data_IF_122188191989
#
_entry.id   IF_122188191989
#
_cell.length_a   1.000
_cell.length_b   1.000
_cell.length_c   1.000
_cell.angle_alpha   90.00
_cell.angle_beta   90.00
_cell.angle_gamma   90.00
#
_symmetry.space_group_name_H-M   'P 1'
#
loop_
_entity.id
_entity.type
_entity.pdbx_description
1 polymer ?
#
# COMPACT_ATOMS: atom_id res chain seq x y z
N UNK A 1 17.63 -5.30 -22.47
CA UNK A 1 18.83 -5.14 -22.42
C UNK A 1 19.41 -6.07 -21.22
N UNK A 2 20.88 -6.06 -20.98
CA UNK A 2 21.69 -6.80 -20.17
C UNK A 2 22.94 -5.55 -19.68
N UNK A 3 23.01 -6.01 -18.33
CA UNK A 3 23.57 -4.94 -17.71
C UNK A 3 25.53 -5.37 -18.53
N UNK A 4 25.71 -6.12 -19.03
CA UNK A 4 27.10 -7.07 -19.82
C UNK A 4 28.09 -6.81 -18.86
N UNK A 5 28.90 -6.02 -19.39
CA UNK A 5 30.18 -6.06 -18.04
C UNK A 5 29.90 -5.49 -16.89
N UNK A 6 28.98 -4.76 -16.95
CA UNK A 6 28.82 -3.88 -15.70
C UNK A 6 27.79 -4.91 -14.46
N UNK A 7 27.16 -5.82 -14.98
CA UNK A 7 26.35 -6.90 -14.28
C UNK A 7 27.39 -7.81 -13.71
N UNK A 8 28.67 -7.73 -13.71
CA UNK A 8 29.74 -8.91 -13.21
C UNK A 8 29.73 -8.43 -11.58
N UNK A 9 29.98 -6.77 -11.46
CA UNK A 9 29.71 -6.25 -9.90
C UNK A 9 28.91 -5.73 -9.47
N UNK A 10 28.24 -5.57 -9.99
CA UNK A 10 26.87 -4.69 -9.59
C UNK A 10 25.42 -5.63 -9.78
N UNK A 11 25.65 -6.41 -10.14
CA UNK A 11 24.51 -7.78 -10.61
C UNK A 11 23.81 -7.52 -11.73
N UNK A 12 22.81 -8.39 -12.06
CA UNK A 12 22.48 -8.35 -13.31
C UNK A 12 21.02 -7.23 -13.44
N UNK A 13 20.46 -7.03 -12.55
CA UNK A 13 19.51 -6.29 -11.95
C UNK A 13 19.99 -4.84 -11.67
N UNK A 14 21.37 -4.48 -11.61
CA UNK A 14 21.88 -3.25 -11.14
C UNK A 14 21.88 -3.07 -9.83
N UNK A 15 21.12 -4.18 -8.57
CA UNK A 15 20.54 -3.81 -7.50
C UNK A 15 21.75 -4.12 -6.04
N UNK A 16 23.17 -4.37 -7.07
CA UNK A 16 24.34 -4.30 -6.19
C UNK A 16 24.57 -6.09 -6.42
N UNK A 17 25.90 -6.59 -6.28
CA UNK A 17 26.69 -7.44 -6.57
C UNK A 17 27.73 -8.13 -5.96
N UNK A 18 28.54 -8.84 -5.68
CA UNK A 18 29.36 -9.09 -4.27
C UNK A 18 30.61 -8.12 -4.48
N UNK A 19 30.80 -7.38 -5.19
CA UNK A 19 31.96 -6.63 -5.13
C UNK A 19 31.62 -5.04 -5.65
N UNK A 20 30.63 -4.93 -6.05
CA UNK A 20 29.91 -3.58 -6.57
C UNK A 20 28.80 -3.07 -5.84
N UNK A 21 28.30 -2.25 -5.40
CA UNK A 21 27.56 -1.20 -4.76
C UNK A 21 25.90 -1.49 -5.90
N UNK A 22 24.91 -0.76 -4.97
CA UNK A 22 23.60 -1.16 -5.19
C UNK A 22 23.54 0.19 -6.49
N UNK A 23 23.28 0.08 -7.63
CA UNK A 23 23.27 1.40 -8.84
C UNK A 23 21.52 2.25 -8.60
N UNK A 24 20.86 1.42 -8.53
CA UNK A 24 19.54 2.17 -7.71
C UNK A 24 19.23 3.04 -6.76
N UNK A 25 19.93 2.91 -5.77
CA UNK A 25 20.18 3.95 -4.74
C UNK A 25 21.47 5.22 -5.35
N UNK A 26 21.99 5.49 -6.18
CA UNK A 26 23.17 6.19 -6.38
C UNK A 26 22.57 7.68 -7.05
N UNK A 27 22.82 8.63 -6.24
CA UNK A 27 22.34 9.51 -6.57
C UNK A 27 22.69 10.64 -7.63
N UNK A 28 23.54 10.06 -8.55
CA UNK A 28 24.11 10.45 -9.71
C UNK A 28 23.65 9.27 -10.83
N UNK A 29 22.91 8.51 -10.54
CA UNK A 29 22.26 7.45 -11.29
C UNK A 29 20.94 8.30 -11.72
N UNK A 30 20.09 9.07 -10.34
CA UNK A 30 18.75 9.18 -10.20
C UNK A 30 18.89 10.67 -11.01
N UNK A 31 19.83 11.55 -10.97
CA UNK A 31 19.83 12.16 -11.26
C UNK A 31 20.37 12.84 -12.58
N UNK A 32 21.09 11.61 -13.44
CA UNK A 32 21.31 11.53 -15.21
C UNK A 32 20.47 11.96 -15.63
N UNK A 33 21.09 12.49 -16.96
CA UNK A 33 20.13 12.85 -17.85
C UNK A 33 20.53 12.10 -19.19
N UNK A 34 19.90 11.53 -19.56
CA UNK A 34 20.34 10.62 -21.01
C UNK A 34 21.90 9.87 -21.11
N UNK A 35 22.73 9.92 -19.95
CA UNK A 35 23.81 8.93 -19.86
C UNK A 35 25.13 10.38 -19.70
N UNK A 36 24.64 11.60 -19.78
CA UNK A 36 25.50 12.51 -19.44
C UNK A 36 26.96 12.57 -18.58
N UNK A 37 26.04 12.24 -17.54
CA UNK A 37 26.99 12.35 -16.11
C UNK A 37 27.61 10.95 -15.63
N UNK A 38 26.70 9.92 -16.01
CA UNK A 38 26.89 8.63 -16.27
C UNK A 38 28.65 8.25 -17.55
N UNK A 39 28.36 8.98 -18.26
CA UNK A 39 29.44 8.90 -19.30
C UNK A 39 30.56 9.85 -18.54
N UNK A 40 30.79 10.78 -18.28
CA UNK A 40 32.01 11.94 -17.75
C UNK A 40 32.59 10.49 -16.55
N UNK A 41 31.68 10.40 -15.80
CA UNK A 41 32.15 9.60 -14.93
C UNK A 41 32.59 8.25 -15.29
N UNK A 42 32.07 7.46 -16.07
CA UNK A 42 32.42 6.23 -16.77
C UNK A 42 33.97 6.39 -17.14
N UNK A 43 33.96 7.29 -18.23
CA UNK A 43 35.39 7.76 -18.83
C UNK A 43 36.63 8.10 -17.49
N UNK A 44 36.96 7.81 -16.82
CA UNK A 44 36.87 8.30 -15.28
C UNK A 44 37.27 6.98 -14.33
N UNK A 45 36.11 6.19 -13.47
CA UNK A 45 36.24 5.22 -13.36
C UNK A 45 36.55 5.58 -11.91
N UNK A 46 36.70 4.44 -11.07
CA UNK A 46 37.39 4.18 -9.79
C UNK A 46 38.19 3.00 -9.35
N UNK A 47 39.57 3.22 -10.05
CA UNK A 47 40.60 2.53 -10.13
C UNK A 47 40.84 1.94 -8.55
N UNK A 48 40.88 3.03 -7.76
CA UNK A 48 41.27 2.50 -6.08
C UNK A 48 40.15 2.18 -5.50
N UNK A 49 38.85 1.87 -6.38
CA UNK A 49 37.95 0.77 -5.48
C UNK A 49 37.41 -0.61 -6.96
N UNK A 50 38.40 -0.73 -7.16
CA UNK A 50 38.22 -1.88 -8.52
C UNK A 50 37.51 -1.43 -9.46
N UNK A 51 37.23 -0.13 -9.70
CA UNK A 51 36.17 0.40 -10.76
C UNK A 51 36.65 0.83 -11.97
N UNK A 52 37.28 -0.30 -13.03
CA UNK A 52 38.05 -0.02 -14.50
C UNK A 52 37.01 1.16 -15.07
N UNK A 53 37.82 1.94 -15.93
CA UNK A 53 37.33 2.87 -16.96
C UNK A 53 36.80 2.34 -17.80
N UNK A 54 35.60 2.80 -18.77
CA UNK A 54 34.52 2.35 -19.47
C UNK A 54 34.34 3.26 -20.35
N UNK A 55 34.81 3.12 -22.03
CA UNK A 55 34.63 3.72 -23.21
C UNK A 55 33.27 3.83 -23.68
N UNK A 56 32.28 4.13 -23.56
CA UNK A 56 30.70 3.83 -24.33
C UNK A 56 30.48 4.88 -25.06
N UNK A 57 29.91 4.31 -26.63
CA UNK A 57 29.35 5.28 -27.72
C UNK A 57 28.09 5.90 -26.93
N UNK A 58 27.94 7.07 -27.64
CA UNK A 58 26.31 8.19 -26.85
C UNK A 58 25.20 6.89 -26.77
N UNK A 59 24.92 6.49 -27.92
CA UNK A 59 23.88 5.24 -28.00
C UNK A 59 23.91 4.35 -26.96
N UNK A 60 25.12 3.75 -26.89
CA UNK A 60 25.14 2.80 -25.49
C UNK A 60 25.02 3.55 -24.00
N UNK A 61 25.23 4.41 -23.54
CA UNK A 61 25.66 5.19 -22.68
C UNK A 61 23.96 5.70 -22.74
N UNK A 62 23.12 6.08 -23.50
CA UNK A 62 21.28 6.54 -23.56
C UNK A 62 21.21 5.19 -23.15
N UNK A 63 21.51 3.94 -23.65
CA UNK A 63 20.75 2.50 -23.06
C UNK A 63 20.84 2.51 -21.57
N UNK A 64 22.28 2.21 -21.60
CA UNK A 64 22.24 2.45 -19.92
C UNK A 64 21.64 2.87 -18.97
N UNK A 65 21.46 4.75 -19.33
CA UNK A 65 20.68 5.36 -18.52
C UNK A 65 19.29 4.87 -18.37
N UNK A 66 18.80 4.31 -19.56
CA UNK A 66 17.35 4.19 -19.94
C UNK A 66 17.18 2.53 -19.01
N UNK A 67 17.85 1.88 -18.87
CA UNK A 67 17.85 0.38 -18.03
C UNK A 67 18.50 1.21 -16.90
N UNK A 68 18.80 2.15 -16.04
CA UNK A 68 19.19 1.90 -14.98
C UNK A 68 18.18 2.61 -14.12
N UNK A 69 17.69 3.34 -15.34
CA UNK A 69 16.20 4.38 -14.46
C UNK A 69 14.59 3.54 -14.92
N UNK A 70 14.45 2.85 -15.54
CA UNK A 70 13.42 1.55 -15.77
C UNK A 70 13.68 0.84 -14.59
N UNK A 71 14.79 0.03 -14.22
CA UNK A 71 15.41 -0.49 -12.57
C UNK A 71 15.05 0.19 -11.56
N UNK A 72 15.21 1.81 -11.85
CA UNK A 72 14.39 2.34 -10.69
C UNK A 72 13.58 2.41 -10.36
N UNK A 73 12.61 2.84 -11.45
CA UNK A 73 11.21 2.87 -11.40
C UNK A 73 10.35 1.78 -11.00
N UNK A 74 11.04 0.73 -11.72
CA UNK A 74 10.08 -0.69 -11.42
C UNK A 74 10.34 -0.88 -9.68
N UNK A 75 11.57 -0.26 -9.10
CA UNK A 75 11.30 -0.58 -7.29
C UNK A 75 10.69 0.18 -6.82
N UNK A 76 10.38 1.58 -7.67
CA UNK A 76 9.57 2.42 -6.53
C UNK A 76 8.15 2.25 -6.96
N UNK A 77 7.80 1.51 -8.11
CA UNK A 77 6.92 0.76 -8.70
C UNK A 77 6.11 -0.50 -8.04
N UNK A 78 6.84 -1.02 -6.88
CA UNK A 78 6.75 -2.27 -6.13
C UNK A 78 4.99 -2.59 -6.12
N UNK A 79 3.96 -2.16 -6.15
CA UNK A 79 2.64 -2.63 -6.64
C UNK A 79 2.31 -2.41 -7.88
N UNK A 80 3.55 -2.40 -8.92
CA UNK A 80 2.73 -2.86 -10.11
C UNK A 80 3.43 -4.51 -10.35
N UNK A 81 3.75 -5.31 -9.67
CA UNK A 81 4.11 -6.43 -9.67
C UNK A 81 2.81 -7.05 -10.00
N UNK A 82 2.17 -7.28 -10.91
CA UNK A 82 0.99 -7.95 -11.37
C UNK A 82 1.17 -9.78 -11.06
N UNK A 83 0.59 -10.30 -10.27
CA UNK A 83 0.87 -10.97 -9.32
C UNK A 83 0.15 -12.17 -10.43
N UNK A 84 0.27 -12.67 -11.16
CA UNK A 84 -0.07 -13.85 -11.56
C UNK A 84 -0.27 -14.64 -10.96
N UNK A 85 -1.77 -15.71 -10.98
CA UNK A 85 -2.53 -16.30 -10.30
C UNK A 85 -2.70 -16.48 -9.33
N UNK A 86 -3.19 -15.51 -8.34
CA UNK A 86 -3.71 -15.58 -7.01
C UNK A 86 -4.43 -16.13 -6.68
N UNK A 87 -5.21 -16.45 -7.54
CA UNK A 87 -6.69 -17.72 -7.04
C UNK A 87 -6.51 -19.35 -7.32
N UNK A 88 -5.60 -19.62 -6.27
CA UNK A 88 -5.22 -20.85 -5.97
C UNK A 88 -6.15 -21.23 -5.09
N UNK A 89 -7.46 -21.01 -4.18
CA UNK A 89 -8.06 -21.40 -3.34
C UNK A 89 -9.61 -21.75 -4.31
N UNK A 90 -10.49 -22.89 -2.90
CA UNK A 90 -11.38 -23.17 -3.45
C UNK A 90 -12.36 -22.25 -3.16
N UNK A 91 -13.46 -22.21 -4.15
CA UNK A 91 -14.46 -21.21 -4.31
C UNK A 91 -15.37 -21.22 -3.64
N UNK A 92 -15.74 -22.79 -3.41
CA UNK A 92 -17.05 -23.64 -2.76
C UNK A 92 -16.79 -23.59 -1.35
N UNK A 93 -15.27 -23.59 -1.06
CA UNK A 93 -14.72 -23.51 0.50
C UNK A 93 -15.05 -22.27 0.87
N UNK A 94 -14.69 -21.49 -0.18
CA UNK A 94 -14.50 -19.53 -0.05
C UNK A 94 -16.16 -19.34 0.80
N UNK A 95 -17.06 -19.98 -0.39
CA UNK A 95 -18.66 -19.87 0.36
C UNK A 95 -18.87 -20.16 1.37
N UNK A 96 -18.59 -21.23 1.57
CA UNK A 96 -18.80 -21.79 2.78
C UNK A 96 -18.34 -21.23 4.20
N UNK A 97 -17.35 -21.05 4.05
CA UNK A 97 -16.46 -19.77 4.78
C UNK A 97 -16.54 -18.44 5.04
N UNK A 98 -17.26 -18.19 4.19
CA UNK A 98 -18.00 -16.52 3.71
C UNK A 98 -19.38 -16.59 5.01
N UNK A 99 -20.11 -17.73 4.60
CA UNK A 99 -21.54 -17.98 5.40
C UNK A 99 -21.50 -18.35 6.50
N UNK A 100 -20.46 -19.23 7.28
CA UNK A 100 -19.97 -19.52 8.20
C UNK A 100 -19.00 -19.30 9.05
N UNK A 101 -17.83 -19.88 9.17
CA UNK A 101 -16.98 -19.38 10.35
C UNK A 101 -16.06 -18.21 9.90
N UNK A 102 -16.15 -17.51 8.35
CA UNK A 102 -15.72 -16.36 8.44
C UNK A 102 -16.63 -15.57 9.01
N UNK A 103 -18.05 -15.44 9.01
CA UNK A 103 -19.42 -14.36 9.66
C UNK A 103 -19.10 -13.27 9.04
N UNK A 104 -19.06 -13.36 7.20
CA UNK A 104 -19.19 -12.57 6.92
C UNK A 104 -20.26 -11.91 6.44
N UNK A 105 -21.27 -12.72 6.19
CA UNK A 105 -22.54 -12.51 6.34
C UNK A 105 -23.66 -11.82 7.17
N UNK A 106 -23.15 -11.54 8.78
CA UNK A 106 -23.41 -10.42 9.13
C UNK A 106 -23.45 -8.75 8.69
N UNK A 107 -22.39 -8.62 7.71
CA UNK A 107 -22.16 -6.93 6.84
C UNK A 107 -22.50 -7.35 5.92
N UNK A 108 -22.45 -8.10 4.92
CA UNK A 108 -22.27 -8.47 3.71
C UNK A 108 -23.18 -9.44 3.24
N UNK A 109 -23.48 -9.23 2.08
CA UNK A 109 -24.49 -10.20 1.01
C UNK A 109 -23.63 -10.42 -0.55
N UNK A 110 -23.84 -11.49 -0.60
CA UNK A 110 -22.75 -12.19 -2.32
C UNK A 110 -24.15 -11.21 -3.09
N UNK A 111 -25.27 -11.42 -2.72
CA UNK A 111 -26.19 -10.88 -3.48
C UNK A 111 -26.97 -9.39 -3.75
N UNK A 112 -26.31 -8.80 -2.75
CA UNK A 112 -26.36 -7.78 -2.32
C UNK A 112 -24.97 -6.51 -2.22
N UNK A 113 -24.34 -6.28 -1.10
CA UNK A 113 -23.86 -5.41 -1.53
C UNK A 113 -22.08 -5.44 -2.61
N UNK A 114 -21.59 -6.98 -2.05
CA UNK A 114 -20.83 -7.74 -2.90
C UNK A 114 -21.42 -8.08 -4.46
N UNK A 115 -22.02 -8.38 -4.51
CA UNK A 115 -22.63 -8.33 -5.96
C UNK A 115 -22.15 -7.92 -7.05
N UNK A 116 -21.45 -9.16 -8.07
CA UNK A 116 -20.69 -8.26 -9.27
C UNK A 116 -18.96 -7.94 -8.71
N UNK A 117 -18.30 -7.64 -7.86
CA UNK A 117 -17.40 -7.85 -7.03
C UNK A 117 -16.12 -8.15 -7.76
N UNK A 118 -16.46 -9.46 -8.64
CA UNK A 118 -15.30 -10.20 -8.89
C UNK A 118 -15.27 -9.73 -10.67
N UNK A 119 -16.75 -8.79 -10.88
CA UNK A 119 -16.42 -7.52 -11.73
C UNK A 119 -15.47 -7.01 -12.03
N UNK A 120 -15.63 -6.32 -10.78
CA UNK A 120 -15.64 -4.88 -10.82
C UNK A 120 -13.62 -5.02 -9.84
N UNK A 121 -13.01 -5.98 -9.48
CA UNK A 121 -12.12 -5.69 -9.40
C UNK A 121 -11.18 -6.92 -9.74
N UNK A 122 -9.85 -7.12 -9.99
CA UNK A 122 -8.72 -7.92 -10.20
C UNK A 122 -8.63 -8.53 -8.62
N UNK A 123 -8.31 -9.94 -8.92
CA UNK A 123 -8.28 -11.07 -7.37
C UNK A 123 -7.09 -10.63 -6.37
N UNK A 124 -6.07 -9.71 -6.54
CA UNK A 124 -5.27 -9.24 -5.92
C UNK A 124 -5.62 -7.71 -4.98
N UNK A 125 -6.63 -7.10 -6.05
CA UNK A 125 -7.35 -5.92 -5.08
C UNK A 125 -8.09 -5.85 -4.42
N UNK A 126 -9.06 -7.46 -4.89
CA UNK A 126 -10.21 -8.18 -3.96
C UNK A 126 -9.30 -8.46 -2.58
N UNK A 127 -8.49 -9.33 -2.74
CA UNK A 127 -7.58 -9.77 -1.22
C UNK A 127 -7.19 -8.53 -0.70
N UNK A 128 -6.81 -7.33 -1.17
CA UNK A 128 -6.03 -5.97 -0.32
C UNK A 128 -6.86 -5.64 0.49
N UNK A 129 -8.60 -5.29 -0.51
CA UNK A 129 -9.40 -4.81 -0.07
C UNK A 129 -10.31 -5.85 1.04
N UNK A 130 -9.94 -6.89 1.46
CA UNK A 130 -10.61 -7.58 1.99
C UNK A 130 -9.61 -7.80 3.48
N UNK A 131 -8.70 -7.82 3.40
CA UNK A 131 -7.41 -8.04 4.19
C UNK A 131 -7.35 -6.82 4.86
N UNK A 132 -6.88 -5.88 4.26
CA UNK A 132 -6.93 -3.90 4.45
C UNK A 132 -7.77 -2.93 4.12
N UNK A 133 -9.24 -2.49 4.20
CA UNK A 133 -10.22 -2.05 3.53
C UNK A 133 -9.82 -0.41 4.00
N UNK A 134 -9.16 0.25 4.78
CA UNK A 134 -8.43 1.13 4.94
C UNK A 134 -7.70 1.39 4.07
N UNK A 135 -6.15 0.77 3.58
CA UNK A 135 -5.06 0.76 2.79
C UNK A 135 -5.26 1.33 1.62
N UNK A 136 -6.59 0.18 0.95
CA UNK A 136 -6.79 0.28 -0.77
C UNK A 136 -7.38 1.32 -1.28
N UNK A 137 -7.55 2.45 -0.09
CA UNK A 137 -8.33 4.21 0.02
C UNK A 137 -6.93 5.09 -0.23
N UNK A 138 -6.07 4.78 0.38
CA UNK A 138 -4.77 5.89 0.51
C UNK A 138 -4.13 6.25 -0.46
N UNK A 139 -4.33 4.86 -1.82
CA UNK A 139 -3.35 5.59 -2.52
C UNK A 139 -4.34 6.53 -3.34
N UNK A 140 -2.58 7.52 -3.78
CA UNK A 140 -2.59 8.69 -4.33
C UNK A 140 -3.52 8.91 -5.93
N UNK A 141 -4.61 9.54 -5.91
CA UNK A 141 -5.11 9.61 -7.42
C UNK A 141 -4.03 10.11 -8.54
N UNK A 142 -4.06 9.37 -9.96
CA UNK A 142 -3.56 9.55 -10.38
C UNK A 142 -2.69 10.97 -10.88
N UNK A 143 -3.07 12.00 -10.15
CA UNK A 143 -2.80 13.37 -10.40
C UNK A 143 -2.15 14.12 -8.94
N UNK A 144 -1.86 13.31 -7.92
CA UNK A 144 -1.47 13.76 -7.21
C UNK A 144 -2.35 14.59 -6.22
N UNK A 145 -3.50 14.57 -6.35
CA UNK A 145 -4.88 15.44 -5.24
C UNK A 145 -4.51 14.37 -3.81
N UNK A 146 -4.59 15.64 -3.21
CA UNK A 146 -5.04 14.98 -1.63
C UNK A 146 -6.21 14.54 -1.37
N UNK A 147 -5.49 13.29 -0.95
CA UNK A 147 -7.11 12.15 -0.37
C UNK A 147 -7.96 13.11 0.60
N UNK A 148 -9.08 12.94 0.20
CA UNK A 148 -9.98 13.67 1.17
C UNK A 148 -9.47 13.30 2.81
N UNK A 149 -9.77 14.24 3.86
CA UNK A 149 -9.19 13.46 5.27
C UNK A 149 -10.14 12.39 5.58
N UNK A 150 -9.29 10.99 6.21
CA UNK A 150 -9.82 9.66 6.51
C UNK A 150 -11.37 9.81 7.08
N UNK A 151 -11.25 10.91 7.88
CA UNK A 151 -12.59 11.11 8.93
C UNK A 151 -13.83 11.22 8.10
N UNK A 152 -13.76 11.81 6.74
CA UNK A 152 -14.67 11.92 6.11
C UNK A 152 -14.85 11.01 5.29
N UNK A 153 -14.53 9.88 5.47
CA UNK A 153 -15.07 8.90 4.39
C UNK A 153 -15.93 8.21 5.85
N UNK A 154 -17.02 7.36 4.80
CA UNK A 154 -18.67 6.53 5.33
C UNK A 154 -18.12 5.89 6.24
N UNK A 155 -16.79 4.73 6.30
CA UNK A 155 -16.26 3.92 6.98
C UNK A 155 -15.00 4.86 8.28
N UNK A 156 -15.09 6.03 8.55
CA UNK A 156 -14.18 6.07 9.28
C UNK A 156 -14.75 5.62 11.15
N UNK A 157 -13.60 5.78 11.63
CA UNK A 157 -13.48 5.42 12.82
C UNK A 157 -14.96 6.50 13.55
N UNK A 158 -15.72 6.27 14.61
CA UNK A 158 -16.69 6.70 15.29
C UNK A 158 -16.13 7.14 16.73
N UNK A 159 -16.23 8.37 17.34
CA UNK A 159 -15.72 8.18 18.51
C UNK A 159 -17.41 8.67 19.53
N UNK A 160 -17.28 8.15 20.38
CA UNK A 160 -18.38 9.08 21.09
C UNK A 160 -17.48 9.98 22.76
N UNK A 161 -17.33 10.78 22.84
CA UNK A 161 -16.50 11.61 23.65
C UNK A 161 -18.04 12.56 24.97
N UNK A 162 -17.59 11.54 26.00
CA UNK A 162 -18.65 11.97 26.86
C UNK A 162 -17.39 13.33 28.18
N UNK A 163 -18.12 14.58 28.08
CA UNK A 163 -17.27 15.54 28.99
C UNK A 163 -18.19 15.82 29.80
N UNK A 164 -17.56 15.95 31.23
CA UNK A 164 -18.53 17.11 32.28
C UNK A 164 -18.69 17.77 31.82
N UNK A 165 -20.31 18.44 32.45
CA UNK A 165 -20.78 17.43 33.63
C UNK A 165 -22.00 16.18 33.09
N UNK A 166 -22.11 15.78 32.01
CA UNK A 166 -22.32 14.94 31.14
C UNK A 166 -22.91 14.55 29.57
N UNK A 167 -22.19 15.62 28.93
CA UNK A 167 -22.53 15.80 27.87
C UNK A 167 -21.61 15.16 26.84
N UNK A 168 -22.31 14.29 25.73
CA UNK A 168 -21.88 13.50 24.96
C UNK A 168 -21.40 13.90 23.38
N UNK A 169 -20.77 13.81 22.49
CA UNK A 169 -20.52 14.08 21.73
C UNK A 169 -20.13 12.94 20.89
N UNK A 170 -20.71 12.58 19.64
CA UNK A 170 -20.37 11.60 18.51
C UNK A 170 -19.89 12.24 17.33
N UNK A 171 -18.56 12.04 16.67
CA UNK A 171 -17.85 12.29 15.36
C UNK A 171 -17.85 10.87 14.78
N UNK A 172 -16.80 11.69 13.69
CA UNK A 172 -16.13 10.50 13.07
C UNK A 172 -14.43 11.06 14.07
N UNK A 173 -13.44 10.21 14.15
CA UNK A 173 -12.64 10.22 14.83
C UNK A 173 -11.23 11.13 14.06
N UNK A 174 -10.65 12.36 14.55
CA UNK A 174 -9.85 12.77 13.97
C UNK A 174 -8.20 12.14 14.55
N UNK A 175 -8.28 12.56 15.84
CA UNK A 175 -7.21 12.25 16.22
C UNK A 175 -7.39 11.45 17.44
N UNK A 176 -6.76 10.98 18.32
CA UNK A 176 -7.02 10.06 19.81
C UNK A 176 -5.27 10.53 20.61
N UNK A 177 -4.74 11.04 21.07
CA UNK A 177 -3.77 10.60 22.25
C UNK A 177 -3.79 10.66 23.14
N UNK A 178 -2.80 10.45 24.62
CA UNK A 178 -2.94 10.31 25.64
C UNK A 178 -3.44 11.89 26.12
N UNK A 179 -3.61 13.06 25.42
CA UNK A 179 -3.24 14.06 26.08
C UNK A 179 -4.67 14.69 25.66
N UNK A 180 -5.47 14.50 24.00
CA UNK A 180 -6.22 14.78 23.47
C UNK A 180 -6.71 14.27 22.61
N UNK A 181 -8.10 14.50 22.17
CA UNK A 181 -9.49 14.01 21.72
C UNK A 181 -9.81 14.75 20.53
N UNK A 182 -10.09 14.21 19.15
CA UNK A 182 -10.58 15.88 18.53
C UNK A 182 -11.48 14.54 17.51
N UNK A 183 -12.70 14.50 17.34
CA UNK A 183 -13.80 14.36 16.53
C UNK A 183 -13.97 15.67 15.41
N UNK A 184 -14.62 15.05 14.31
CA UNK A 184 -15.14 16.01 13.18
C UNK A 184 -16.81 15.28 13.12
N UNK A 185 -17.64 16.45 13.54
CA UNK A 185 -18.95 16.40 13.09
C UNK A 185 -19.21 16.40 11.49
N UNK A 186 -19.84 15.53 11.20
CA UNK A 186 -20.57 15.73 9.66
C UNK A 186 -21.92 16.62 9.49
N UNK A 187 -22.37 16.30 10.65
CA UNK A 187 -23.57 17.75 10.17
C UNK A 187 -23.29 19.17 10.37
N UNK A 188 -22.43 19.44 11.25
CA UNK A 188 -21.63 20.90 11.12
C UNK A 188 -20.76 21.55 10.66
N UNK A 189 -20.16 20.01 9.87
CA UNK A 189 -18.67 20.50 9.02
C UNK A 189 -17.24 20.66 10.21
N UNK A 190 -17.44 20.58 11.70
CA UNK A 190 -17.05 21.11 12.26
C UNK A 190 -15.87 20.09 12.91
N UNK A 191 -14.74 20.59 13.78
CA UNK A 191 -14.18 19.85 14.81
C UNK A 191 -14.43 20.16 16.17
N UNK A 192 -14.14 19.42 16.96
CA UNK A 192 -14.41 20.00 18.39
C UNK A 192 -13.03 18.66 19.11
N UNK A 193 -12.65 19.48 19.93
CA UNK A 193 -11.17 19.20 20.73
C UNK A 193 -11.66 19.00 22.30
N UNK A 194 -10.88 18.06 22.86
CA UNK A 194 -11.17 18.20 24.47
C UNK A 194 -9.51 17.58 25.00
N UNK A 195 -8.97 18.47 26.31
CA UNK A 195 -8.31 17.79 26.47
C UNK A 195 -8.22 16.52 27.32
N UNK A 196 -7.44 15.74 27.52
CA UNK A 196 -7.22 14.28 28.04
C UNK A 196 -6.62 14.74 29.52
N UNK A 197 -7.33 14.32 30.89
CA UNK A 197 -6.83 14.11 32.24
C UNK A 197 -7.48 13.15 33.04
N UNK A 198 -6.60 12.31 33.41
CA UNK A 198 -6.99 11.42 35.05
C UNK A 198 -8.13 10.40 34.16
N UNK A 199 -7.98 9.88 32.96
CA UNK A 199 -9.14 9.15 32.39
C UNK A 199 -10.35 10.14 31.89
N UNK A 200 -10.17 11.40 32.01
CA UNK A 200 -11.26 12.15 31.36
C UNK A 200 -10.84 12.85 30.37
N UNK A 201 -12.05 13.32 28.93
CA UNK A 201 -13.26 13.14 29.20
C UNK A 201 -12.91 11.40 28.55
N UNK A 202 -14.40 10.44 28.99
CA UNK A 202 -14.54 9.35 28.43
C UNK A 202 -14.99 9.29 26.32
N UNK A 203 -14.27 8.18 26.27
CA UNK A 203 -13.73 7.66 24.83
C UNK A 203 -14.56 6.83 24.66
N UNK A 204 -15.10 6.38 24.10
CA UNK A 204 -16.13 5.37 22.96
C UNK A 204 -15.66 5.57 21.59
N UNK A 205 -14.66 4.34 21.14
CA UNK A 205 -14.59 4.31 19.71
C UNK A 205 -15.19 3.26 19.50
N UNK A 206 -15.87 3.21 18.00
CA UNK A 206 -16.37 2.60 17.53
C UNK A 206 -16.19 2.48 15.97
N UNK A 207 -15.16 1.24 15.37
CA UNK A 207 -14.51 0.93 14.09
C UNK A 207 -15.38 0.39 13.05
N UNK A 208 -16.29 1.00 11.90
CA UNK A 208 -17.17 -0.26 11.31
C UNK A 208 -16.12 -1.21 10.62
N UNK A 209 -14.87 -1.04 10.56
CA UNK A 209 -14.11 -2.04 10.22
C UNK A 209 -13.37 -3.00 10.61
N UNK A 210 -13.98 -2.90 12.12
CA UNK A 210 -13.13 -3.86 13.43
C UNK A 210 -12.98 -5.17 13.01
N UNK A 211 -14.17 -5.47 12.38
CA UNK A 211 -14.60 -6.82 12.30
C UNK A 211 -13.01 -7.60 11.32
N UNK A 212 -13.35 -6.71 10.23
CA UNK A 212 -11.63 -6.91 9.25
C UNK A 212 -10.11 -7.22 10.21
N UNK A 213 -10.30 -6.33 11.11
CA UNK A 213 -8.75 -6.23 11.72
C UNK A 213 -9.01 -7.79 12.78
N UNK A 214 -10.13 -8.15 13.54
CA UNK A 214 -10.24 -9.10 14.24
C UNK A 214 -10.14 -10.87 13.45
N UNK A 215 -10.33 -10.75 12.16
CA UNK A 215 -10.61 -11.57 11.26
C UNK A 215 -8.83 -11.88 11.22
N UNK A 216 -8.13 -10.77 10.51
CA UNK A 216 -7.21 -11.69 10.16
C UNK A 216 -5.76 -11.96 11.62
N UNK A 217 -6.32 -12.37 12.56
CA UNK A 217 -5.77 -12.94 13.49
C UNK A 217 -5.90 -14.22 13.81
N UNK A 218 -7.04 -14.21 13.27
CA UNK A 218 -7.52 -15.87 12.95
C UNK A 218 -7.61 -16.48 11.89
N UNK A 219 -7.44 -15.90 10.62
CA UNK A 219 -7.85 -16.78 9.33
C UNK A 219 -6.20 -17.19 9.03
N UNK A 220 -6.30 -18.48 8.60
CA UNK A 220 -5.59 -19.55 7.76
C UNK A 220 -5.46 -18.57 6.59
N UNK A 221 -4.30 -18.97 5.69
CA UNK A 221 -4.05 -18.42 4.47
C UNK A 221 -4.87 -19.52 3.79
N UNK A 222 -5.45 -20.67 3.78
CA UNK A 222 -6.79 -21.19 3.27
C UNK A 222 -7.91 -20.70 2.84
N UNK A 223 -8.10 -19.86 4.35
CA UNK A 223 -9.58 -18.76 4.32
C UNK A 223 -9.14 -17.77 3.58
N UNK A 224 -7.94 -17.14 3.39
CA UNK A 224 -7.81 -15.94 2.94
C UNK A 224 -8.08 -16.28 1.21
N UNK A 225 -7.12 -17.58 0.46
CA UNK A 225 -7.23 -18.01 -0.59
C UNK A 225 -8.50 -18.07 -0.98
N UNK A 226 -9.75 -19.21 -0.59
CA UNK A 226 -10.64 -19.37 -0.51
C UNK A 226 -11.54 -18.54 -0.77
N UNK A 227 -11.49 -17.51 0.35
CA UNK A 227 -12.41 -16.47 0.14
C UNK A 227 -12.48 -15.29 -0.72
N UNK A 228 -10.77 -15.03 -1.18
CA UNK A 228 -10.87 -14.62 -2.46
C UNK A 228 -11.06 -15.11 -3.67
N UNK A 229 -10.93 -16.49 -3.61
CA UNK A 229 -11.72 -17.39 -4.81
C UNK A 229 -13.44 -17.10 -5.11
N UNK A 230 -14.17 -17.54 -3.69
CA UNK A 230 -15.35 -17.34 -3.77
C UNK A 230 -15.50 -15.67 -4.49
N UNK A 231 -14.85 -14.81 -4.13
CA UNK A 231 -15.52 -13.14 -4.30
C UNK A 231 -15.13 -12.92 -5.61
N UNK A 232 -14.43 -13.23 -5.80
CA UNK A 232 -13.90 -13.47 -7.33
C UNK A 232 -14.71 -14.00 -8.69
N UNK A 233 -15.30 -14.75 -8.10
CA UNK A 233 -16.91 -15.60 -8.22
C UNK A 233 -17.68 -14.93 -8.73
N UNK A 234 -18.03 -13.94 -8.04
CA UNK A 234 -19.13 -13.00 -7.86
C UNK A 234 -18.99 -12.00 -8.86
N UNK A 235 -19.86 -12.37 -10.12
CA UNK A 235 -20.07 -11.64 -11.73
C UNK A 235 -21.04 -11.28 -11.98
#
# INVERSE_FOLDING_TARGET
MRLGRCGFCHGSNARGGATGPDLTRSAMVQEDENGKQLGDFLKVGRPERNMPKFELTPPELTDLATFLHSSIYEIGNRGAYKILDILTGDAKAGEAFFQGAGRCVTCHSATGDLQGVGARYEPATLQERMLMPRAARRRRGPQGERAAPPWTEPNAVKATVTAPPAASFTGALVRLTDFDVTIYDPETKQTRSWLRKDGLPKVVLMDPLQAHVDMLRKWTDDDMRNTTAFLAGLK
#
